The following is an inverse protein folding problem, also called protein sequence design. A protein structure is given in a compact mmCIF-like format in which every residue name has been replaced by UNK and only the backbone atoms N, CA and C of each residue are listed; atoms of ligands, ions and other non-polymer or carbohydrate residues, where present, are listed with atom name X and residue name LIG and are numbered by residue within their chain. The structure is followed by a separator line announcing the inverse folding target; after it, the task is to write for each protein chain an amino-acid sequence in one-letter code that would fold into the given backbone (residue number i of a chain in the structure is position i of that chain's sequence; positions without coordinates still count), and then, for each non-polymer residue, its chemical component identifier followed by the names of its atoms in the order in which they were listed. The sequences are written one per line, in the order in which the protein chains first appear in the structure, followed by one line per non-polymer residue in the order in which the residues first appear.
data_IF_231745622758
#
_entry.id   IF_231745622758
#
_cell.length_a   1.000
_cell.length_b   1.000
_cell.length_c   1.000
_cell.angle_alpha   90.00
_cell.angle_beta   90.00
_cell.angle_gamma   90.00
#
_symmetry.space_group_name_H-M   'P 1'
#
loop_
_entity.id
_entity.type
_entity.pdbx_description
1 polymer ?
#
# COMPACT_ATOMS: atom_id res chain seq x y z
N UNK A 1 3.52 -56.17 51.79
CA UNK A 1 4.55 -55.90 52.26
C UNK A 1 5.63 -55.85 51.34
N UNK A 2 6.14 -54.69 51.28
CA UNK A 2 8.07 -54.51 50.60
C UNK A 2 7.37 -53.96 48.77
N UNK A 3 7.99 -53.22 48.60
CA UNK A 3 8.72 -52.06 49.35
C UNK A 3 8.98 -50.66 48.44
N UNK A 4 9.48 -49.54 49.35
CA UNK A 4 9.85 -48.31 48.63
C UNK A 4 10.63 -48.15 47.44
N UNK A 5 9.75 -46.96 46.80
CA UNK A 5 10.80 -46.83 45.55
C UNK A 5 11.51 -45.29 45.72
N UNK A 6 12.41 -44.77 45.94
CA UNK A 6 13.18 -43.50 46.66
C UNK A 6 12.81 -42.25 45.57
N UNK A 7 12.39 -41.62 45.63
CA UNK A 7 13.02 -39.93 45.07
C UNK A 7 14.25 -39.62 45.55
N UNK A 8 15.30 -39.50 44.06
CA UNK A 8 16.16 -39.02 43.75
C UNK A 8 16.70 -38.29 42.07
N UNK A 9 16.29 -37.10 42.22
CA UNK A 9 17.72 -36.25 41.54
C UNK A 9 16.87 -34.27 41.28
N UNK A 10 17.53 -34.11 42.22
CA UNK A 10 17.13 -32.30 41.86
C UNK A 10 18.79 -32.27 40.75
N UNK A 11 18.80 -30.94 39.93
CA UNK A 11 19.59 -30.39 39.24
C UNK A 11 19.32 -30.84 37.26
N UNK A 12 18.28 -29.16 37.32
CA UNK A 12 18.51 -29.84 35.80
C UNK A 12 18.96 -27.62 36.28
N UNK A 13 19.58 -27.21 35.84
CA UNK A 13 19.96 -25.76 35.22
C UNK A 13 19.23 -25.02 34.12
N UNK A 14 18.11 -25.08 34.17
CA UNK A 14 18.01 -24.27 33.05
C UNK A 14 18.54 -22.78 32.95
N UNK A 15 19.64 -23.18 32.28
CA UNK A 15 20.40 -22.10 31.63
C UNK A 15 19.16 -21.38 30.58
N UNK A 16 18.63 -20.34 31.13
CA UNK A 16 17.88 -19.16 30.32
C UNK A 16 19.18 -18.57 29.61
N UNK A 17 19.41 -18.55 28.28
CA UNK A 17 19.69 -17.37 27.65
C UNK A 17 18.62 -16.91 27.22
N UNK A 18 18.44 -15.89 28.18
CA UNK A 18 17.96 -14.71 27.52
C UNK A 18 18.64 -14.38 26.66
N UNK A 19 18.03 -14.74 25.13
CA UNK A 19 18.64 -14.04 23.54
C UNK A 19 16.88 -13.32 23.87
N UNK A 20 17.71 -12.06 24.00
CA UNK A 20 17.33 -11.18 23.89
C UNK A 20 17.15 -11.02 22.05
N UNK A 21 16.04 -11.52 21.59
CA UNK A 21 15.87 -11.33 20.34
C UNK A 21 15.46 -10.22 20.47
N UNK A 22 16.19 -9.20 20.36
CA UNK A 22 15.30 -7.55 19.83
C UNK A 22 14.38 -8.12 18.60
N UNK A 23 13.24 -8.17 19.36
CA UNK A 23 11.97 -8.06 18.96
C UNK A 23 11.96 -6.64 17.71
N UNK A 24 12.77 -6.53 16.59
CA UNK A 24 13.01 -5.64 15.65
C UNK A 24 11.58 -4.81 15.35
N UNK A 25 11.19 -4.36 16.74
CA UNK A 25 9.53 -3.48 16.19
C UNK A 25 9.90 -3.28 14.73
N UNK A 26 8.94 -3.83 14.46
CA UNK A 26 8.39 -4.02 12.59
C UNK A 26 8.40 -2.87 12.19
N UNK A 27 9.46 -2.11 11.72
CA UNK A 27 8.50 -0.75 10.55
C UNK A 27 7.45 -0.83 10.12
N UNK A 28 6.50 -0.37 9.70
CA UNK A 28 5.31 -0.03 8.99
C UNK A 28 5.52 -0.99 7.72
N UNK A 29 6.31 -0.47 7.06
CA UNK A 29 6.92 -1.29 5.67
C UNK A 29 7.00 -2.99 5.63
N UNK A 30 7.31 -3.10 7.28
CA UNK A 30 7.26 -4.78 7.01
C UNK A 30 6.41 -5.59 7.72
N UNK A 31 5.08 -5.35 8.15
CA UNK A 31 4.13 -5.58 8.98
C UNK A 31 3.10 -5.36 7.83
N UNK A 32 3.09 -4.36 6.13
CA UNK A 32 2.73 -4.37 5.53
C UNK A 32 3.05 -5.54 4.42
N UNK A 33 4.57 -5.51 3.95
CA UNK A 33 5.08 -6.62 3.59
C UNK A 33 4.47 -7.91 3.41
N UNK A 34 4.50 -8.33 5.03
CA UNK A 34 3.71 -10.10 4.99
C UNK A 34 2.66 -9.57 5.72
N UNK A 35 1.82 -8.48 5.38
CA UNK A 35 0.49 -8.80 5.13
C UNK A 35 0.45 -9.35 3.58
N UNK A 36 0.84 -8.35 2.96
CA UNK A 36 1.33 -8.70 1.64
C UNK A 36 1.24 -9.89 1.10
N UNK A 37 2.50 -10.53 1.60
CA UNK A 37 3.15 -12.11 1.86
C UNK A 37 1.51 -13.18 1.85
N UNK A 38 1.44 -12.79 3.04
CA UNK A 38 0.26 -13.48 3.70
C UNK A 38 -0.98 -13.66 2.52
N UNK A 39 -0.81 -12.87 1.52
CA UNK A 39 -2.28 -12.83 0.74
C UNK A 39 -2.00 -14.28 -0.21
N UNK A 40 -3.19 -14.62 -0.10
CA UNK A 40 -3.56 -16.32 -1.03
C UNK A 40 -3.58 -15.41 -2.87
N UNK A 41 -3.01 -16.36 -3.49
CA UNK A 41 -2.64 -15.56 -5.12
C UNK A 41 -1.95 -15.59 -5.76
N UNK A 42 -1.75 -14.94 -7.41
CA UNK A 42 -0.51 -14.83 -7.90
C UNK A 42 0.02 -13.69 -7.16
N UNK A 43 -0.50 -12.78 -7.44
CA UNK A 43 0.69 -11.56 -6.45
C UNK A 43 1.09 -11.94 -5.24
N UNK A 44 0.27 -12.80 -4.35
CA UNK A 44 1.11 -13.28 -3.24
C UNK A 44 2.16 -14.20 -3.73
N UNK A 45 2.12 -14.87 -4.10
CA UNK A 45 3.25 -15.64 -5.22
C UNK A 45 4.36 -14.83 -5.35
N UNK A 46 4.36 -14.01 -6.51
CA UNK A 46 5.36 -13.44 -7.22
C UNK A 46 5.90 -12.19 -5.70
N UNK A 47 5.51 -11.77 -5.16
CA UNK A 47 6.30 -10.78 -3.96
C UNK A 47 6.65 -11.86 -2.97
N UNK A 48 5.66 -13.02 -2.57
CA UNK A 48 7.03 -14.09 -2.05
C UNK A 48 8.20 -14.26 -2.84
N UNK A 49 8.44 -14.76 -3.76
CA UNK A 49 9.45 -14.51 -4.38
C UNK A 49 10.03 -13.83 -5.59
N UNK A 50 9.73 -12.74 -5.24
CA UNK A 50 10.46 -11.79 -5.51
C UNK A 50 11.42 -11.57 -4.08
N UNK A 51 10.75 -11.01 -3.08
CA UNK A 51 11.30 -11.02 -1.83
C UNK A 51 12.52 -12.04 -1.36
N UNK A 52 12.85 -13.12 -1.87
CA UNK A 52 13.18 -14.55 -2.09
C UNK A 52 14.53 -13.97 -2.86
N UNK A 53 14.22 -13.61 -3.96
CA UNK A 53 15.40 -13.41 -5.07
C UNK A 53 16.13 -12.37 -4.14
N UNK A 54 15.34 -11.33 -4.09
CA UNK A 54 16.05 -9.94 -3.52
C UNK A 54 17.44 -9.69 -2.79
N UNK A 55 16.43 -11.21 -1.57
CA UNK A 55 17.83 -11.36 -0.38
C UNK A 55 18.68 -12.59 -0.57
N UNK A 56 18.39 -13.03 -1.83
CA UNK A 56 19.38 -14.12 -2.30
C UNK A 56 20.25 -13.35 -3.36
N UNK A 57 20.27 -12.62 -4.24
CA UNK A 57 20.37 -11.86 -4.69
C UNK A 57 22.13 -11.31 -4.51
N UNK A 58 23.31 -11.77 -4.80
CA UNK A 58 24.65 -11.24 -3.99
C UNK A 58 25.03 -9.96 -5.26
N UNK A 59 24.70 -9.82 -6.14
CA UNK A 59 25.39 -9.10 -7.19
C UNK A 59 24.60 -8.18 -7.52
N UNK A 60 25.06 -6.49 -7.17
CA UNK A 60 24.15 -5.13 -7.40
C UNK A 60 23.60 -5.39 -9.05
N UNK A 61 23.53 -5.80 -10.01
CA UNK A 61 23.20 -6.18 -11.40
C UNK A 61 21.89 -6.33 -11.00
N UNK A 62 21.64 -8.18 -10.32
CA UNK A 62 20.74 -8.39 -10.33
C UNK A 62 19.79 -8.00 -9.41
N UNK A 63 20.39 -7.18 -8.22
CA UNK A 63 19.29 -6.37 -7.10
C UNK A 63 18.33 -5.38 -7.98
N UNK A 64 19.61 -4.65 -9.08
CA UNK A 64 18.81 -3.59 -9.88
C UNK A 64 17.83 -4.46 -11.05
N UNK A 65 18.72 -5.26 -11.51
CA UNK A 65 17.37 -6.08 -12.53
C UNK A 65 15.84 -6.69 -11.65
N UNK A 66 15.96 -6.87 -10.99
CA UNK A 66 15.03 -7.33 -10.19
C UNK A 66 14.42 -5.81 -9.58
N UNK A 67 14.58 -4.94 -8.91
CA UNK A 67 14.38 -3.45 -8.95
C UNK A 67 13.23 -3.33 -10.18
N UNK A 68 13.75 -2.76 -11.16
CA UNK A 68 13.55 -2.42 -12.39
C UNK A 68 11.98 -2.90 -12.70
N UNK A 69 12.67 -4.90 -12.75
CA UNK A 69 11.14 -5.90 -12.89
C UNK A 69 10.08 -5.65 -12.11
N UNK A 70 10.46 -5.26 -10.56
CA UNK A 70 9.12 -4.95 -9.82
C UNK A 70 8.48 -3.25 -10.10
N UNK A 71 9.24 -2.55 -10.21
CA UNK A 71 8.57 -1.65 -11.15
C UNK A 71 7.94 -1.84 -12.13
N UNK A 72 8.48 -2.60 -13.21
CA UNK A 72 7.70 -2.91 -14.56
C UNK A 72 6.32 -3.29 -13.83
N UNK A 73 6.15 -4.64 -12.65
CA UNK A 73 5.16 -4.87 -13.02
C UNK A 73 3.89 -4.10 -12.26
N UNK A 74 4.52 -2.86 -11.40
CA UNK A 74 3.73 -1.61 -11.00
C UNK A 74 2.89 -0.98 -12.56
N UNK A 75 3.66 -0.99 -13.67
CA UNK A 75 3.46 -0.03 -14.24
C UNK A 75 1.57 -0.13 -14.58
N UNK A 76 1.04 -1.05 -14.66
CA UNK A 76 -0.33 -1.33 -14.96
C UNK A 76 -1.04 -0.20 -13.91
N UNK A 77 -0.69 -0.45 -12.87
CA UNK A 77 -1.02 1.13 -12.03
C UNK A 77 -0.76 2.21 -11.97
N UNK A 78 -0.35 2.95 -12.73
CA UNK A 78 0.30 4.10 -13.48
C UNK A 78 0.18 4.02 -14.25
N UNK A 79 -0.51 3.27 -15.69
CA UNK A 79 -1.14 3.47 -16.85
C UNK A 79 -2.76 3.70 -16.71
N UNK A 80 -3.12 3.04 -15.80
CA UNK A 80 -4.92 2.99 -16.14
C UNK A 80 -5.34 4.33 -15.49
N UNK A 81 -4.62 5.07 -14.23
CA UNK A 81 -5.18 6.67 -14.20
C UNK A 81 -4.75 7.39 -14.86
N UNK A 82 -3.66 6.90 -15.95
CA UNK A 82 -2.90 8.56 -16.89
C UNK A 82 -4.17 8.07 -18.66
N UNK A 83 -4.45 6.62 -18.18
CA UNK A 83 -5.50 6.44 -19.79
C UNK A 83 -7.02 6.92 -19.40
N UNK A 84 -7.56 6.86 -17.83
CA UNK A 84 -8.39 7.03 -17.85
C UNK A 84 -8.36 8.72 -18.05
N UNK A 85 -7.65 9.93 -17.10
CA UNK A 85 -7.61 11.21 -17.53
C UNK A 85 -7.48 11.35 -18.85
N UNK A 86 -6.56 10.41 -19.68
CA UNK A 86 -6.79 10.82 -21.45
C UNK A 86 -7.72 10.66 -21.60
N UNK A 87 -9.13 9.77 -21.31
CA UNK A 87 -10.34 9.64 -21.82
C UNK A 87 -11.64 10.77 -21.62
N UNK A 88 -11.26 10.85 -19.62
CA UNK A 88 -12.05 11.96 -19.25
C UNK A 88 -11.62 13.76 -20.17
N UNK A 89 -10.22 13.73 -20.36
CA UNK A 89 -10.28 14.88 -20.96
C UNK A 89 -10.57 14.38 -22.88
N UNK A 90 -10.88 13.40 -23.28
CA UNK A 90 -11.22 13.60 -25.38
C UNK A 90 -9.97 13.57 -25.84
N UNK A 91 -8.63 13.47 -25.15
CA UNK A 91 -7.49 13.26 -25.81
C UNK A 91 -7.70 11.21 -26.67
N UNK A 92 -8.25 10.59 -26.12
CA UNK A 92 -8.55 9.04 -26.51
C UNK A 92 -10.17 8.96 -26.72
N UNK A 93 -10.45 8.61 -28.05
CA UNK A 93 -11.44 7.82 -28.29
C UNK A 93 -11.76 6.43 -27.95
N UNK A 94 -11.01 5.40 -26.96
CA UNK A 94 -11.07 3.91 -26.64
C UNK A 94 -12.38 3.76 -25.96
N UNK A 95 -13.29 2.77 -26.07
CA UNK A 95 -13.95 2.48 -25.25
C UNK A 95 -13.22 1.99 -23.39
N UNK A 96 -14.50 2.52 -22.68
CA UNK A 96 -13.81 2.31 -21.57
C UNK A 96 -13.17 0.82 -21.32
N UNK A 97 -13.88 -0.11 -21.93
CA UNK A 97 -13.45 -1.46 -22.03
C UNK A 97 -11.63 -1.42 -21.89
N UNK A 98 -11.41 -0.80 -22.96
CA UNK A 98 -10.07 -1.06 -23.42
C UNK A 98 -9.07 0.18 -22.40
N UNK A 99 -9.69 1.11 -21.81
CA UNK A 99 -9.25 1.92 -20.86
C UNK A 99 -9.18 1.08 -19.39
N UNK A 100 -9.72 0.53 -18.88
CA UNK A 100 -9.90 -0.14 -18.05
C UNK A 100 -8.98 -1.78 -18.18
N UNK A 101 -8.70 -2.04 -19.11
CA UNK A 101 -7.69 -3.67 -19.40
C UNK A 101 -6.42 -3.75 -18.20
N UNK A 102 -5.69 -2.52 -17.81
CA UNK A 102 -4.84 -2.86 -16.85
C UNK A 102 -5.21 -2.85 -15.37
N UNK A 103 -6.43 -2.47 -15.16
CA UNK A 103 -7.05 -2.58 -14.22
C UNK A 103 -7.28 -4.43 -13.80
N UNK A 104 -8.27 -4.63 -14.71
CA UNK A 104 -8.28 -6.52 -15.27
C UNK A 104 -7.42 -6.66 -14.92
N UNK A 105 -6.13 -6.64 -15.52
CA UNK A 105 -5.38 -7.61 -15.51
C UNK A 105 -4.40 -7.63 -13.79
N UNK A 106 -4.37 -6.45 -13.13
CA UNK A 106 -4.18 -6.00 -12.09
C UNK A 106 -5.14 -6.86 -10.68
N UNK A 107 -6.11 -6.63 -11.31
CA UNK A 107 -7.30 -7.58 -10.34
C UNK A 107 -7.02 -8.95 -10.93
N UNK A 108 -6.79 -9.59 -11.89
CA UNK A 108 -6.39 -10.93 -11.82
C UNK A 108 -5.14 -11.26 -11.04
N UNK A 109 -4.16 -10.63 -11.37
CA UNK A 109 -3.30 -11.22 -10.59
C UNK A 109 -3.26 -10.71 -8.99
N UNK A 110 -4.10 -10.22 -8.75
CA UNK A 110 -4.52 -9.66 -6.98
C UNK A 110 -5.95 -10.57 -6.64
N UNK A 111 -6.18 -11.52 -7.56
CA UNK A 111 -6.80 -12.33 -7.76
C UNK A 111 -6.50 -13.17 -5.95
N UNK A 112 -7.30 -13.10 -4.84
CA UNK A 112 -6.90 -14.22 -3.95
C UNK A 112 -8.60 -15.16 -3.28
N UNK A 113 -9.40 -15.00 -4.87
CA UNK A 113 -10.54 -15.79 -4.54
C UNK A 113 -11.66 -15.62 -3.12
N UNK A 114 -11.37 -14.65 -3.12
CA UNK A 114 -12.27 -13.89 -2.03
C UNK A 114 -13.17 -13.28 -2.77
N UNK A 115 -15.02 -13.29 -1.91
CA UNK A 115 -15.66 -12.58 -2.82
C UNK A 115 -15.32 -11.12 -2.78
N UNK A 116 -14.44 -10.03 -1.81
CA UNK A 116 -14.59 -9.07 -1.93
C UNK A 116 -14.11 -9.23 -3.80
N UNK A 117 -13.17 -9.76 -3.72
CA UNK A 117 -12.26 -9.41 -5.01
C UNK A 117 -13.35 -9.83 -6.11
N UNK A 118 -13.70 -10.69 -6.03
CA UNK A 118 -15.34 -11.12 -7.11
C UNK A 118 -16.64 -9.46 -7.36
N UNK A 119 -16.53 -9.08 -6.26
CA UNK A 119 -17.30 -8.12 -5.81
C UNK A 119 -16.82 -6.45 -6.62
N UNK A 120 -15.40 -6.72 -6.41
CA UNK A 120 -14.92 -5.47 -6.85
C UNK A 120 -14.44 -5.56 -8.53
N UNK A 121 -14.25 -6.67 -9.24
CA UNK A 121 -14.26 -6.76 -10.38
C UNK A 121 -15.66 -6.97 -11.11
N UNK A 122 -16.59 -6.99 -10.40
CA UNK A 122 -18.15 -7.24 -10.85
C UNK A 122 -18.44 -5.50 -10.89
N UNK A 123 -18.03 -4.62 -9.88
CA UNK A 123 -17.77 -3.52 -9.84
C UNK A 123 -17.19 -2.52 -11.26
N UNK A 124 -15.63 -2.89 -11.73
CA UNK A 124 -15.50 -2.35 -12.27
C UNK A 124 -16.31 -2.88 -13.48
N UNK A 125 -16.46 -3.67 -13.95
CA UNK A 125 -17.41 -4.57 -15.05
C UNK A 125 -19.11 -3.54 -15.18
N UNK A 126 -19.11 -3.64 -14.21
CA UNK A 126 -20.57 -2.54 -14.39
C UNK A 126 -20.83 -1.04 -14.59
N UNK A 127 -19.39 -0.50 -14.04
CA UNK A 127 -19.04 0.67 -13.94
C UNK A 127 -18.97 1.11 -15.55
N UNK A 128 -17.57 0.15 -16.13
CA UNK A 128 -17.69 0.18 -18.07
C UNK A 128 -18.56 -0.13 -18.43
N UNK A 129 -19.46 -0.99 -18.20
CA UNK A 129 -20.79 -1.21 -19.38
C UNK A 129 -21.67 -0.22 -19.19
N UNK A 130 -21.72 0.72 -17.91
CA UNK A 130 -22.65 1.85 -17.79
C UNK A 130 -21.87 3.26 -18.49
N UNK A 131 -20.31 3.28 -17.97
CA UNK A 131 -19.72 4.28 -19.41
C UNK A 131 -19.79 4.50 -20.77
N UNK A 132 -19.46 3.05 -21.38
CA UNK A 132 -20.11 2.81 -22.69
C UNK A 132 -21.51 2.70 -23.00
N UNK A 133 -22.26 3.32 -22.28
CA UNK A 133 -24.03 3.23 -22.40
C UNK A 133 -24.72 1.88 -22.97
N UNK A 134 -24.05 0.61 -22.42
CA UNK A 134 -24.57 -0.50 -22.92
C UNK A 134 -25.40 -1.10 -21.82
N UNK A 135 -25.98 0.16 -20.41
CA UNK A 135 -26.55 -0.01 -19.41
C UNK A 135 -26.86 1.13 -18.83
N UNK A 136 -28.28 1.12 -18.64
CA UNK A 136 -29.02 2.42 -17.93
C UNK A 136 -29.08 2.24 -16.24
N UNK A 137 -28.51 1.25 -16.04
CA UNK A 137 -29.25 1.46 -14.29
C UNK A 137 -28.69 2.45 -13.49
N UNK A 138 -29.26 2.69 -12.59
CA UNK A 138 -28.92 3.54 -11.63
C UNK A 138 -27.60 3.44 -10.92
N UNK A 139 -26.70 4.30 -10.15
CA UNK A 139 -25.56 3.80 -10.15
C UNK A 139 -25.87 3.40 -8.40
N UNK A 140 -26.47 3.47 -8.04
CA UNK A 140 -26.43 2.42 -6.53
C UNK A 140 -26.85 1.42 -7.30
N UNK A 141 -27.39 0.79 -8.32
CA UNK A 141 -27.61 -0.43 -8.88
C UNK A 141 -26.09 -1.02 -9.06
N UNK A 142 -25.54 -0.10 -9.83
CA UNK A 142 -23.54 -0.49 -10.13
C UNK A 142 -23.32 -0.68 -8.67
N UNK A 143 -23.07 -0.28 -8.04
CA UNK A 143 -22.13 -0.34 -6.58
C UNK A 143 -22.72 -1.38 -5.78
N UNK A 144 -23.89 -1.78 -6.07
CA UNK A 144 -24.46 -3.15 -5.25
C UNK A 144 -23.30 -4.18 -4.80
N UNK A 145 -22.28 -4.78 -5.42
CA UNK A 145 -21.27 -5.81 -5.35
C UNK A 145 -20.47 -4.92 -4.38
N UNK A 146 -20.10 -4.01 -3.94
CA UNK A 146 -19.16 -2.95 -3.31
C UNK A 146 -19.52 -2.97 -2.16
N UNK A 147 -21.27 -3.04 -1.52
CA UNK A 147 -22.15 -2.99 -0.75
C UNK A 147 -21.81 -4.60 -0.02
N UNK A 148 -21.51 -5.67 -0.93
CA UNK A 148 -21.91 -6.98 -0.68
C UNK A 148 -20.23 -7.26 0.27
N UNK A 149 -19.44 -6.55 -0.78
CA UNK A 149 -17.95 -6.62 -0.08
C UNK A 149 -17.85 -6.02 1.28
N UNK A 150 -18.41 -4.96 1.48
CA UNK A 150 -18.21 -4.29 2.79
C UNK A 150 -19.01 -5.16 3.88
N UNK A 151 -19.95 -5.53 3.50
CA UNK A 151 -20.41 -6.34 4.57
C UNK A 151 -19.48 -7.59 4.96
N UNK A 152 -18.92 -8.59 4.04
CA UNK A 152 -17.83 -9.56 4.22
C UNK A 152 -16.74 -9.48 5.17
N UNK A 153 -16.42 -8.22 5.74
CA UNK A 153 -15.70 -7.26 6.47
C UNK A 153 -15.51 -7.36 7.85
N UNK A 154 -16.87 -8.12 8.42
CA UNK A 154 -17.21 -8.19 9.56
C UNK A 154 -17.23 -6.71 10.66
N UNK A 155 -16.86 -5.57 9.96
CA UNK A 155 -17.09 -4.04 11.20
C UNK A 155 -17.97 -3.08 10.39
N UNK A 156 -19.11 -3.66 10.45
CA UNK A 156 -20.21 -2.56 9.86
C UNK A 156 -20.18 -1.24 10.50
N UNK A 157 -19.66 -0.82 11.76
CA UNK A 157 -19.23 0.49 12.17
C UNK A 157 -17.92 1.21 11.36
N UNK A 158 -16.90 0.32 10.95
CA UNK A 158 -16.15 1.26 10.34
C UNK A 158 -16.66 1.65 8.85
N UNK A 159 -17.60 0.27 7.92
CA UNK A 159 -17.54 0.47 6.71
C UNK A 159 -18.64 1.25 6.70
N UNK A 160 -19.77 1.96 7.53
CA UNK A 160 -20.41 2.36 7.32
C UNK A 160 -20.63 4.02 7.07
N UNK A 161 -19.63 4.79 7.44
CA UNK A 161 -18.88 5.76 6.74
C UNK A 161 -18.71 5.94 5.06
N UNK A 162 -17.88 4.78 4.80
CA UNK A 162 -18.03 4.43 3.18
C UNK A 162 -19.17 4.08 2.34
N UNK A 163 -19.73 3.13 2.95
CA UNK A 163 -20.99 3.05 2.61
C UNK A 163 -21.99 4.20 2.12
N UNK A 164 -21.98 4.58 3.21
CA UNK A 164 -22.91 5.65 2.72
C UNK A 164 -22.30 7.14 2.43
N UNK A 165 -20.70 7.26 1.51
CA UNK A 165 -20.48 7.99 1.06
C UNK A 165 -20.71 7.66 -0.53
N UNK A 166 -20.89 6.53 -0.83
CA UNK A 166 -21.11 5.62 -1.84
C UNK A 166 -22.42 5.84 -2.74
N UNK A 167 -23.40 5.97 -1.28
CA UNK A 167 -24.32 6.19 -1.74
C UNK A 167 -24.93 7.77 -2.28
N UNK A 168 -24.03 8.83 -1.28
CA UNK A 168 -24.27 10.04 -1.71
C UNK A 168 -23.76 10.10 -3.46
N UNK A 169 -22.36 9.62 -3.18
CA UNK A 169 -21.71 9.77 -5.14
C UNK A 169 -23.11 9.17 -5.46
N UNK A 170 -23.47 7.86 -5.42
CA UNK A 170 -24.24 7.46 -6.62
C UNK A 170 -25.19 8.24 -6.78
N UNK A 171 -26.21 8.90 -5.94
CA UNK A 171 -27.40 9.51 -6.15
C UNK A 171 -26.96 11.17 -6.84
N UNK A 172 -26.01 11.63 -6.12
CA UNK A 172 -25.00 12.64 -7.09
C UNK A 172 -24.71 11.82 -8.41
N UNK A 173 -24.54 11.09 -9.01
CA UNK A 173 -24.40 10.83 -10.46
C UNK A 173 -25.44 10.39 -10.93
N UNK A 174 -26.46 10.18 -10.13
CA UNK A 174 -27.72 9.81 -11.02
C UNK A 174 -28.79 11.53 -11.32
N UNK A 175 -27.97 12.61 -10.88
CA UNK A 175 -28.36 14.08 -10.76
C UNK A 175 -29.86 14.08 -9.73
N UNK A 176 -30.13 13.14 -8.61
CA UNK A 176 -31.31 13.34 -7.94
C UNK A 176 -30.53 14.03 -6.44
N UNK A 177 -29.52 14.79 -6.81
CA UNK A 177 -29.24 15.89 -5.61
C UNK A 177 -28.35 17.26 -6.26
N UNK A 178 -29.23 18.13 -5.67
CA UNK A 178 -28.40 19.69 -6.18
C UNK A 178 -27.42 19.97 -4.85
N UNK A 179 -26.85 18.74 -4.02
CA UNK A 179 -25.73 19.08 -3.17
C UNK A 179 -24.55 19.47 -4.20
N UNK A 180 -23.55 20.35 -3.64
CA UNK A 180 -22.52 20.47 -4.06
C UNK A 180 -21.15 19.23 -3.91
N UNK A 181 -20.57 18.53 -5.07
CA UNK A 181 -19.44 17.92 -4.60
C UNK A 181 -18.89 17.73 -3.25
N UNK A 182 -18.49 19.20 -3.13
CA UNK A 182 -17.82 19.41 -1.87
C UNK A 182 -18.86 18.73 -0.71
N UNK A 183 -19.79 18.64 -0.59
CA UNK A 183 -20.96 18.28 0.61
C UNK A 183 -20.79 16.44 0.81
N UNK A 184 -20.79 15.99 -0.92
CA UNK A 184 -20.77 14.96 -0.83
C UNK A 184 -19.67 13.98 -0.36
N UNK A 185 -18.37 14.69 -0.72
CA UNK A 185 -17.32 14.33 -0.40
C UNK A 185 -16.43 14.35 1.01
N UNK A 186 -17.34 15.40 1.91
CA UNK A 186 -17.21 15.91 3.00
C UNK A 186 -16.58 14.82 4.19
N UNK A 187 -17.69 13.69 3.54
CA UNK A 187 -17.44 12.60 4.75
C UNK A 187 -15.79 12.03 4.63
N UNK A 188 -15.37 11.87 3.37
CA UNK A 188 -14.30 11.21 2.98
C UNK A 188 -13.34 11.61 3.53
N UNK A 189 -13.22 13.20 2.94
CA UNK A 189 -12.37 14.01 3.45
C UNK A 189 -12.01 14.37 5.20
N UNK A 190 -13.24 14.37 5.91
CA UNK A 190 -13.26 14.92 7.48
C UNK A 190 -12.28 13.95 8.23
N UNK A 191 -12.29 12.49 7.81
CA UNK A 191 -11.13 11.98 8.78
C UNK A 191 -9.67 11.91 8.22
N UNK A 192 -9.29 12.44 6.81
CA UNK A 192 -8.30 12.17 6.14
C UNK A 192 -8.00 13.43 7.03
N UNK A 193 -8.29 14.77 6.27
CA UNK A 193 -7.70 16.29 7.04
C UNK A 193 -7.43 16.01 8.59
N UNK A 194 -8.49 15.23 9.14
CA UNK A 194 -8.06 15.53 10.89
C UNK A 194 -6.40 14.48 10.99
N UNK A 195 -6.59 13.75 10.39
CA UNK A 195 -4.76 13.09 10.38
C UNK A 195 -4.41 13.32 9.82
N UNK A 196 -3.75 14.73 8.69
CA UNK A 196 -3.09 15.15 8.59
C UNK A 196 -2.57 16.34 9.38
N UNK A 197 -4.15 16.92 9.92
CA UNK A 197 -3.98 18.09 11.34
C UNK A 197 -3.25 17.77 11.90
N UNK A 198 -3.55 16.51 12.33
CA UNK A 198 -2.88 15.92 13.49
C UNK A 198 -1.13 15.20 13.34
N UNK A 199 -0.47 15.24 12.00
CA UNK A 199 0.55 15.12 11.76
C UNK A 199 1.27 15.97 11.79
N UNK A 200 0.71 17.59 11.15
CA UNK A 200 1.63 18.67 11.06
C UNK A 200 1.91 18.95 12.60
N UNK A 201 0.48 18.72 13.49
CA UNK A 201 1.06 18.79 14.90
C UNK A 201 1.61 18.33 15.39
N UNK A 202 2.12 16.82 15.44
CA UNK A 202 3.04 16.10 15.56
C UNK A 202 4.57 16.75 15.05
N UNK A 203 4.62 17.53 13.48
CA UNK A 203 5.83 17.72 13.47
C UNK A 203 6.14 19.15 14.26
N UNK A 204 4.86 20.02 14.35
CA UNK A 204 5.42 21.33 15.13
C UNK A 204 6.19 21.08 17.03
N UNK A 205 5.85 19.81 17.26
CA UNK A 205 6.08 19.49 18.45
C UNK A 205 7.53 18.90 18.46
N UNK A 206 7.86 18.28 17.32
CA UNK A 206 8.56 17.65 17.05
C UNK A 206 9.95 18.52 16.56
N UNK A 207 9.91 19.87 15.80
CA UNK A 207 10.58 20.95 15.87
C UNK A 207 10.84 21.67 16.95
N UNK A 208 9.78 21.64 18.18
CA UNK A 208 10.11 22.68 19.24
C UNK A 208 11.50 21.72 19.96
N UNK A 209 11.20 19.96 19.73
CA UNK A 209 12.20 19.20 20.76
C UNK A 209 13.25 19.30 20.26
N UNK A 210 13.88 19.51 19.37
CA UNK A 210 15.05 19.76 18.69
C UNK A 210 15.48 18.51 18.56
N UNK A 211 14.60 17.22 18.37
CA UNK A 211 14.73 15.51 17.92
C UNK A 211 14.92 15.37 16.71
N UNK A 212 16.29 15.44 15.98
CA UNK A 212 16.47 15.52 14.78
C UNK A 212 15.68 14.16 13.81
N UNK A 213 15.67 12.76 14.57
CA UNK A 213 15.24 11.62 13.75
C UNK A 213 13.79 12.02 13.56
N UNK A 214 13.08 12.49 15.20
CA UNK A 214 11.72 12.41 15.03
C UNK A 214 11.42 13.35 13.56
N UNK A 215 12.00 14.27 13.63
CA UNK A 215 12.07 15.85 12.68
C UNK A 215 12.26 15.26 10.97
N UNK A 216 13.06 13.75 11.25
CA UNK A 216 13.19 13.40 8.97
C UNK A 216 11.59 12.47 8.50
N UNK A 217 11.65 11.99 10.09
CA UNK A 217 10.39 11.19 9.44
C UNK A 217 8.76 11.89 10.02
N UNK A 218 8.89 12.54 10.73
CA UNK A 218 7.23 13.03 10.46
C UNK A 218 7.23 14.40 9.38
N UNK A 219 8.37 14.49 8.73
CA UNK A 219 8.15 15.43 6.93
C UNK A 219 7.81 14.27 6.24
N UNK A 220 8.58 14.00 5.71
CA UNK A 220 8.62 12.86 4.81
C UNK A 220 6.73 12.58 5.23
N UNK A 221 6.29 12.28 6.33
CA UNK A 221 4.85 11.40 6.54
C UNK A 221 4.23 12.74 5.65
N UNK A 222 4.52 14.01 6.49
CA UNK A 222 3.13 15.27 6.14
C UNK A 222 3.62 15.54 4.83
N UNK A 223 4.58 15.36 3.91
CA UNK A 223 4.92 15.48 2.79
C UNK A 223 3.93 14.40 2.23
N UNK A 224 3.73 13.18 2.19
CA UNK A 224 3.35 12.29 1.59
C UNK A 224 1.85 12.20 2.00
N UNK A 225 1.57 12.74 2.83
CA UNK A 225 -0.36 13.12 3.34
C UNK A 225 -0.69 14.08 2.81
N UNK A 226 0.33 14.98 3.19
CA UNK A 226 0.13 16.26 1.48
C UNK A 226 0.15 16.05 -0.17
N UNK A 227 1.01 15.45 -0.38
CA UNK A 227 0.87 15.08 -1.84
C UNK A 227 -0.52 14.33 -1.96
N UNK A 228 -0.56 13.36 -1.11
CA UNK A 228 -2.33 12.50 -0.91
C UNK A 228 -3.69 13.63 -1.27
N UNK A 229 -3.88 14.56 -0.30
CA UNK A 229 -4.56 15.85 -0.15
C UNK A 229 -4.49 16.54 -0.86
N UNK A 230 -3.88 16.35 -2.14
CA UNK A 230 -3.09 17.49 -2.84
C UNK A 230 -3.99 17.12 -4.25
N UNK A 231 -4.09 15.73 -4.79
CA UNK A 231 -4.57 15.28 -5.26
C UNK A 231 -6.04 15.01 -5.27
N UNK A 232 -6.96 15.24 -3.84
CA UNK A 232 -8.04 15.32 -3.78
C UNK A 232 -8.81 16.74 -3.74
N UNK A 233 -7.93 17.63 -3.24
CA UNK A 233 -8.09 19.32 -3.78
C UNK A 233 -8.75 19.13 -4.84
N UNK A 234 -7.22 18.91 -6.03
CA UNK A 234 -7.30 18.86 -7.85
C UNK A 234 -9.04 18.27 -8.20
N UNK A 235 -8.88 16.91 -7.63
CA UNK A 235 -10.19 16.42 -8.21
C UNK A 235 -11.50 17.52 -7.98
N UNK A 236 -11.93 17.79 -6.45
CA UNK A 236 -12.89 18.47 -6.76
C UNK A 236 -13.18 19.87 -7.31
N UNK A 237 -10.98 20.44 -7.68
CA UNK A 237 -11.57 21.89 -8.25
C UNK A 237 -12.00 21.23 -9.73
N UNK A 238 -11.40 20.24 -10.50
CA UNK A 238 -12.27 19.95 -11.78
C UNK A 238 -13.71 19.58 -11.82
N UNK A 239 -14.19 18.60 -10.43
CA UNK A 239 -15.79 18.57 -10.12
C UNK A 239 -16.11 19.90 -10.58
N UNK A 240 -15.80 20.89 -9.57
CA UNK A 240 -16.50 21.97 -9.59
C UNK A 240 -16.51 23.09 -11.02
N UNK A 241 -15.54 23.29 -11.70
CA UNK A 241 -15.31 24.19 -12.72
C UNK A 241 -14.70 23.44 -13.94
N UNK A 242 -13.84 22.52 -14.23
CA UNK A 242 -13.74 21.71 -14.99
C UNK A 242 -12.86 22.50 -15.74
N UNK A 243 -12.07 23.09 -15.47
CA UNK A 243 -11.12 24.07 -16.19
C UNK A 243 -9.40 23.46 -16.46
N UNK A 244 -8.79 22.67 -16.36
CA UNK A 244 -8.00 21.86 -16.27
C UNK A 244 -7.81 20.78 -16.65
N UNK A 245 -6.87 19.90 -17.58
CA UNK A 245 -6.51 18.79 -17.23
C UNK A 245 -6.69 17.93 -16.44
N UNK A 246 -7.47 16.50 -16.18
CA UNK A 246 -7.53 15.15 -15.78
C UNK A 246 -5.68 15.01 -15.34
N UNK A 247 -5.14 15.16 -15.93
CA UNK A 247 -3.91 14.94 -15.73
C UNK A 247 -2.70 15.56 -14.45
N UNK A 248 -3.42 16.76 -14.18
CA UNK A 248 -2.76 17.18 -13.32
C UNK A 248 -3.31 17.13 -11.74
N UNK A 249 -4.63 15.51 -11.55
CA UNK A 249 -5.14 15.58 -10.26
C UNK A 249 -3.89 14.52 -10.31
N UNK A 250 -3.69 13.63 -11.48
CA UNK A 250 -2.72 12.38 -10.40
C UNK A 250 -1.20 12.53 -10.76
N UNK A 251 -0.93 13.77 -10.75
CA UNK A 251 0.53 14.42 -10.80
C UNK A 251 1.66 14.18 -9.79
N UNK A 252 0.47 14.61 -8.28
CA UNK A 252 0.93 14.27 -7.03
C UNK A 252 1.31 12.75 -6.63
N UNK A 253 0.23 11.57 -7.32
CA UNK A 253 0.50 10.17 -7.39
C UNK A 253 1.48 10.34 -8.22
N UNK A 254 2.22 10.45 -8.90
CA UNK A 254 3.47 10.48 -9.80
C UNK A 254 4.34 10.65 -9.16
N UNK A 255 4.32 11.90 -8.15
CA UNK A 255 5.67 12.54 -7.45
C UNK A 255 6.10 11.51 -6.51
N UNK A 256 4.69 11.04 -5.67
CA UNK A 256 5.02 9.98 -4.61
C UNK A 256 5.59 8.69 -4.95
N UNK A 257 4.99 8.03 -6.23
CA UNK A 257 5.40 7.07 -6.87
C UNK A 257 7.06 6.97 -7.26
N UNK A 258 7.49 8.07 -8.04
CA UNK A 258 8.84 8.52 -8.45
C UNK A 258 9.69 8.84 -7.49
N UNK A 259 9.32 9.13 -6.19
CA UNK A 259 9.96 9.09 -5.11
C UNK A 259 10.41 7.76 -4.27
N UNK A 260 9.13 7.00 -4.38
CA UNK A 260 9.90 5.26 -4.13
C UNK A 260 10.30 4.68 -5.04
N UNK A 261 10.31 4.94 -6.28
CA UNK A 261 11.18 4.24 -7.14
C UNK A 261 12.74 4.66 -6.70
N UNK A 262 12.90 5.99 -6.49
CA UNK A 262 14.19 6.37 -6.13
C UNK A 262 15.24 6.41 -5.15
N UNK A 263 13.90 5.91 -4.50
CA UNK A 263 14.75 5.69 -3.01
C UNK A 263 14.80 3.95 -2.86
N UNK A 264 13.51 3.42 -3.87
CA UNK A 264 14.19 1.94 -4.24
C UNK A 264 15.39 1.50 -4.60
N UNK A 265 15.66 2.41 -5.87
CA UNK A 265 17.17 2.17 -6.55
C UNK A 265 18.48 2.93 -5.86
N UNK A 266 18.07 3.23 -4.74
CA UNK A 266 18.90 4.15 -4.02
C UNK A 266 19.44 3.10 -2.95
N UNK A 267 18.14 2.48 -2.32
CA UNK A 267 18.64 1.25 -1.62
C UNK A 267 18.70 0.04 -1.74
N UNK A 268 18.78 -0.05 -3.13
CA UNK A 268 19.37 -1.40 -3.78
C UNK A 268 21.19 -0.94 -3.89
N UNK A 269 21.45 0.18 -4.34
CA UNK A 269 22.77 0.49 -4.52
C UNK A 269 23.33 0.43 -3.26
N UNK A 270 22.86 1.17 -1.78
CA UNK A 270 23.92 1.46 -1.12
C UNK A 270 24.13 0.28 -0.08
N UNK A 271 22.99 -0.67 0.11
CA UNK A 271 23.04 -1.99 0.94
C UNK A 271 24.50 -2.80 0.77
N UNK A 272 25.09 -2.78 -0.45
CA UNK A 272 26.55 -3.18 -0.34
C UNK A 272 27.58 -2.61 0.54
N UNK A 273 27.80 -1.53 0.74
CA UNK A 273 28.77 -1.00 1.67
C UNK A 273 28.28 -1.28 2.89
N UNK A 274 27.38 -1.98 3.46
CA UNK A 274 27.19 -2.61 4.71
C UNK A 274 27.80 -4.04 5.00
N UNK A 275 27.79 -4.54 3.59
CA UNK A 275 27.74 -6.17 3.87
C UNK A 275 29.70 -5.96 3.52
N UNK A 276 30.35 -4.94 3.75
CA UNK A 276 31.80 -4.84 3.36
C UNK A 276 32.46 -6.59 4.86
N UNK A 277 33.27 -7.17 4.28
CA UNK A 277 33.43 -8.18 5.17
C UNK A 277 34.42 -7.50 6.14
N UNK A 278 33.37 -7.55 7.13
CA UNK A 278 33.97 -7.38 8.89
C UNK A 278 35.54 -8.35 9.05
N UNK A 279 36.33 -7.33 9.11
CA UNK A 279 38.00 -7.50 8.73
C UNK A 279 37.72 -9.57 9.14
N UNK A 280 39.21 -10.07 8.70
CA UNK A 280 38.84 -11.61 8.96
C UNK A 280 39.28 -12.10 10.54
N UNK A 281 38.67 -12.53 11.15
CA UNK A 281 38.88 -13.22 12.78
C UNK A 281 39.63 -13.91 12.56
N UNK A 282 40.62 -12.79 13.25
CA UNK A 282 42.13 -13.47 13.22
C UNK A 282 41.96 -14.62 14.03
N UNK A 283 41.42 -15.90 13.96
CA UNK A 283 41.74 -16.92 14.18
C UNK A 283 42.74 -17.24 15.07
N UNK A 284 42.69 -16.98 16.52
CA UNK A 284 43.67 -17.12 17.61
C UNK A 284 44.84 -18.24 17.30
N UNK A 285 45.71 -17.67 16.94
CA UNK A 285 47.02 -18.95 16.63
C UNK A 285 47.21 -19.88 17.84
N UNK A 286 46.63 -21.44 17.91
CA UNK A 286 47.08 -21.99 18.96
C UNK A 286 48.81 -22.35 18.95
N UNK A 287 49.54 -21.64 18.75
CA UNK A 287 51.27 -22.06 18.63
C UNK A 287 51.86 -21.57 19.69
N UNK A 288 51.72 -22.17 21.11
CA UNK A 288 52.11 -21.09 22.10
C UNK A 288 51.74 -22.53 23.32
N UNK A 289 51.73 -23.82 23.65
CA UNK A 289 52.40 -24.25 24.88
C UNK A 289 52.77 -25.72 24.85
N UNK A 290 53.61 -25.76 24.41
CA UNK A 290 54.71 -27.00 24.25
C UNK A 290 56.68 -26.45 24.25
N UNK A 291 56.47 -26.12 25.16
CA UNK A 291 58.32 -25.67 25.88
C UNK A 291 58.32 -25.90 27.23
#
# INVERSE_FOLDING_TARGET
MAPFTSITRAGSYAKISAGVTCVREGTYAGMFLESAKARRGPLGYMIRSYDKLLREAESVCVRLCLVLGGLLLLLPVILTPLFVCWKVDGTIDWSWATVMVFVWIFDFMACNGTLTWLCGFLLHLFVVLRFDGHVDWSWICIIIPIYVSLLDWGSFAGNASLALQLTFVARKLDHHTNSSWFKVLLLMWAPVAAVFLFLVFLWCIACYRHNSLYMRSTGLASLVVGLFFASQVLFLVRLASATFSAVYIILPWFILYGLVVLASIFAALYRNFDDAPSAPVLTPRDDEEEA
#
